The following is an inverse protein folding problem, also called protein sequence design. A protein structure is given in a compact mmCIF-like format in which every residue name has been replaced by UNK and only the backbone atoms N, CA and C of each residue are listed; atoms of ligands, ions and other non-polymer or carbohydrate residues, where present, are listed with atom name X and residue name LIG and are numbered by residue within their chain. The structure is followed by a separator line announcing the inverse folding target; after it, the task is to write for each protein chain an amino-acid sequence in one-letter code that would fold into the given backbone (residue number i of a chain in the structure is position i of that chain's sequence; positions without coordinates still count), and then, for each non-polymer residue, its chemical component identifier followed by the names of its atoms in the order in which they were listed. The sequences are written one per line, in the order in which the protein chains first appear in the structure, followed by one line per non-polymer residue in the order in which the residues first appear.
data_IF_407345899147
#
_entry.id   IF_407345899147
#
_cell.length_a   1.000
_cell.length_b   1.000
_cell.length_c   1.000
_cell.angle_alpha   90.00
_cell.angle_beta   90.00
_cell.angle_gamma   90.00
#
_symmetry.space_group_name_H-M   'P 1'
#
loop_
_entity.id
_entity.type
_entity.pdbx_description
1 polymer ?
#
# COMPACT_ATOMS: atom_id res chain seq x y z
N UNK A 1 -15.35 2.31 34.08
CA UNK A 1 -15.67 3.32 32.68
C UNK A 1 -15.41 1.90 32.00
N UNK A 2 -16.51 1.50 30.74
CA UNK A 2 -15.79 0.75 29.95
C UNK A 2 -15.49 1.01 29.02
N UNK A 3 -14.37 0.11 28.33
CA UNK A 3 -13.51 0.72 27.62
C UNK A 3 -14.36 0.49 25.92
N UNK A 4 -14.24 1.34 25.01
CA UNK A 4 -15.24 1.27 23.66
C UNK A 4 -14.58 -0.13 23.05
N UNK A 5 -15.25 -1.08 22.58
CA UNK A 5 -15.33 -2.27 21.72
C UNK A 5 -13.87 -2.02 21.00
N UNK A 6 -13.39 -3.11 20.96
CA UNK A 6 -11.76 -3.36 19.76
C UNK A 6 -12.57 -2.96 17.80
N UNK A 7 -11.54 -2.21 17.43
CA UNK A 7 -11.83 -1.78 15.95
C UNK A 7 -11.53 -2.86 15.57
N UNK A 8 -12.02 -3.68 14.60
CA UNK A 8 -11.97 -4.36 13.80
C UNK A 8 -10.84 -4.50 12.78
N UNK A 9 -10.03 -5.04 12.68
CA UNK A 9 -8.98 -4.84 11.28
C UNK A 9 -8.50 -6.27 10.63
N UNK A 10 -8.88 -6.28 9.32
CA UNK A 10 -8.76 -6.83 8.08
C UNK A 10 -7.29 -7.13 7.32
N UNK A 11 -6.71 -7.49 7.95
CA UNK A 11 -5.23 -7.60 7.07
C UNK A 11 -5.46 -8.57 5.49
N UNK A 12 -5.52 -8.35 4.42
CA UNK A 12 -5.62 -9.58 2.93
C UNK A 12 -4.14 -9.21 2.52
N UNK A 13 -3.97 -10.27 3.06
CA UNK A 13 -2.93 -11.28 2.60
C UNK A 13 -2.83 -11.52 1.22
N UNK A 14 -1.73 -10.78 0.47
CA UNK A 14 -1.72 -11.27 -1.03
C UNK A 14 -0.64 -12.04 -1.38
N UNK A 15 0.26 -12.34 -0.33
CA UNK A 15 1.72 -12.46 -0.64
C UNK A 15 2.04 -14.11 -1.01
N UNK A 16 0.78 -14.66 -1.40
CA UNK A 16 0.43 -16.20 -1.73
C UNK A 16 1.68 -17.48 -1.22
N UNK A 17 1.56 -17.37 0.35
CA UNK A 17 1.87 -18.10 1.06
C UNK A 17 3.66 -17.96 1.43
N UNK A 18 4.03 -16.80 0.18
CA UNK A 18 5.61 -16.66 0.90
C UNK A 18 5.63 -15.28 1.83
N UNK A 19 6.42 -16.28 2.65
CA UNK A 19 6.56 -15.31 4.02
C UNK A 19 7.53 -13.89 3.74
N UNK A 20 7.08 -12.86 4.03
CA UNK A 20 7.45 -11.54 3.99
C UNK A 20 7.33 -10.42 5.14
N UNK A 21 8.55 -9.60 4.83
CA UNK A 21 8.55 -8.80 5.59
C UNK A 21 6.95 -7.41 5.77
N UNK A 22 6.36 -7.84 4.99
CA UNK A 22 5.36 -6.38 4.62
C UNK A 22 4.12 -6.81 5.35
N UNK A 23 3.74 -7.87 5.92
CA UNK A 23 2.59 -8.12 6.56
C UNK A 23 3.10 -7.90 8.03
N UNK A 24 4.48 -8.45 8.48
CA UNK A 24 5.09 -8.19 9.75
C UNK A 24 4.90 -6.21 9.75
N UNK A 25 5.21 -5.54 9.09
CA UNK A 25 5.42 -4.46 8.98
C UNK A 25 4.07 -3.65 9.44
N UNK A 26 3.04 -4.22 8.39
CA UNK A 26 1.53 -4.01 9.04
C UNK A 26 1.53 -4.13 10.21
N UNK A 27 1.50 -5.15 10.47
CA UNK A 27 1.02 -5.56 12.11
C UNK A 27 1.98 -4.70 13.37
N UNK A 28 3.13 -4.42 12.76
CA UNK A 28 4.45 -3.43 14.00
C UNK A 28 3.40 -2.13 14.02
N UNK A 29 2.95 -1.37 12.46
CA UNK A 29 2.71 -0.18 12.57
C UNK A 29 1.21 0.00 13.44
N UNK A 30 0.35 -1.46 13.32
CA UNK A 30 -0.83 -1.61 14.19
C UNK A 30 -0.50 -1.29 15.69
N UNK A 31 0.32 -1.86 16.30
CA UNK A 31 0.83 -2.06 17.53
C UNK A 31 1.15 -0.99 18.06
N UNK A 32 2.22 -0.33 17.30
CA UNK A 32 2.81 1.43 17.63
C UNK A 32 1.55 2.33 17.65
N UNK A 33 0.49 1.74 16.69
CA UNK A 33 -0.19 2.84 16.73
C UNK A 33 -1.65 2.49 17.97
N UNK A 34 -1.43 1.71 18.38
CA UNK A 34 -2.34 0.97 19.56
C UNK A 34 -2.08 1.45 21.53
N UNK A 35 -0.14 1.74 20.57
CA UNK A 35 0.69 1.78 22.28
C UNK A 35 0.71 3.19 22.20
N UNK A 36 0.42 4.50 20.70
CA UNK A 36 0.61 5.72 21.14
C UNK A 36 -0.98 5.95 21.41
N UNK A 37 -1.61 5.96 21.06
CA UNK A 37 -3.05 6.26 20.51
C UNK A 37 -3.98 5.76 21.61
N UNK A 38 -4.29 4.51 22.51
CA UNK A 38 -4.18 3.71 23.19
C UNK A 38 -6.14 3.17 22.71
N UNK A 39 -6.00 2.95 21.56
CA UNK A 39 -6.98 2.34 20.98
C UNK A 39 -6.59 0.46 21.09
N UNK A 40 -7.88 0.03 20.82
CA UNK A 40 -7.43 -1.58 20.82
C UNK A 40 -8.11 -2.09 19.31
N UNK A 41 -7.13 -2.93 18.97
CA UNK A 41 -7.51 -3.49 17.45
C UNK A 41 -7.59 -5.15 18.06
N UNK A 42 -9.12 -5.68 17.09
CA UNK A 42 -8.95 -7.07 16.47
C UNK A 42 -8.56 -7.30 15.69
N UNK A 43 -7.08 -7.91 15.44
CA UNK A 43 -5.87 -8.04 13.83
C UNK A 43 -6.98 -9.39 13.44
N UNK A 44 -7.10 -9.74 12.20
CA UNK A 44 -7.83 -10.62 11.31
C UNK A 44 -6.85 -11.03 10.01
N UNK A 45 -5.82 -11.77 9.85
CA UNK A 45 -5.39 -12.01 8.96
C UNK A 45 -6.08 -13.05 7.65
N UNK A 46 -6.10 -12.57 6.52
CA UNK A 46 -6.84 -13.75 5.72
C UNK A 46 -5.98 -14.12 4.09
N UNK A 47 -5.45 -15.07 4.02
CA UNK A 47 -4.35 -15.43 3.01
C UNK A 47 -5.59 -15.50 1.54
N UNK A 48 -5.32 -14.52 1.00
CA UNK A 48 -6.47 -14.22 -0.06
C UNK A 48 -5.85 -15.23 -1.47
N UNK A 49 -5.06 -15.24 -1.83
CA UNK A 49 -4.47 -16.08 -3.00
C UNK A 49 -4.13 -17.53 -2.61
N UNK A 50 -3.46 -17.75 -2.02
CA UNK A 50 -2.96 -18.99 -1.59
C UNK A 50 -4.07 -20.02 -1.27
N UNK A 51 -4.71 -19.21 0.06
CA UNK A 51 -6.27 -19.85 0.23
C UNK A 51 -7.67 -19.67 -0.14
N UNK A 52 -7.47 -18.27 -0.88
CA UNK A 52 -8.55 -17.41 -1.04
C UNK A 52 -9.39 -17.69 -0.06
N UNK A 53 -8.77 -17.38 1.52
CA UNK A 53 -9.96 -16.96 2.45
C UNK A 53 -10.75 -15.21 2.45
N UNK A 54 -11.42 -14.93 2.46
CA UNK A 54 -11.71 -13.62 2.46
C UNK A 54 -12.82 -13.24 3.40
N UNK A 55 -12.55 -12.36 4.17
CA UNK A 55 -13.60 -11.60 5.26
C UNK A 55 -15.29 -11.05 4.56
N UNK A 56 -15.93 -11.27 5.84
CA UNK A 56 -17.10 -10.49 5.87
C UNK A 56 -16.71 -9.20 5.53
N UNK A 57 -18.22 -8.04 5.64
CA UNK A 57 -18.18 -7.05 5.42
C UNK A 57 -18.12 -6.59 6.75
N UNK A 58 -17.32 -6.87 7.87
CA UNK A 58 -17.84 -6.78 9.54
C UNK A 58 -16.65 -6.10 9.98
N UNK A 59 -15.67 -6.12 9.37
CA UNK A 59 -14.55 -5.16 9.94
C UNK A 59 -14.64 -4.03 9.74
N UNK A 60 -13.85 -3.05 10.13
CA UNK A 60 -14.04 -1.52 10.18
C UNK A 60 -12.94 -0.91 9.44
N UNK A 61 -11.97 -1.54 9.46
CA UNK A 61 -10.13 -1.20 8.45
C UNK A 61 -10.43 -2.72 7.62
N UNK A 62 -9.81 -2.61 6.26
CA UNK A 62 -9.23 -3.42 5.43
C UNK A 62 -7.91 -3.03 4.77
N UNK A 63 -6.99 -3.56 5.49
CA UNK A 63 -5.52 -3.24 5.20
C UNK A 63 -4.86 -4.42 4.00
N UNK A 64 -5.01 -4.26 2.24
CA UNK A 64 -4.77 -5.24 1.18
C UNK A 64 -3.35 -4.72 1.18
N UNK A 65 -2.47 -5.86 1.54
CA UNK A 65 -1.06 -5.90 1.41
C UNK A 65 -0.28 -5.50 -0.11
N UNK A 66 0.81 -5.54 -0.54
CA UNK A 66 1.44 -5.64 -1.53
C UNK A 66 1.39 -7.35 -2.01
N UNK A 67 2.20 -7.99 -2.98
CA UNK A 67 2.45 -9.31 -3.42
C UNK A 67 3.89 -9.54 -4.63
N UNK A 68 3.88 -10.90 -4.45
CA UNK A 68 5.01 -10.76 -5.59
C UNK A 68 4.12 -11.26 -7.39
N UNK A 69 5.01 -11.04 -8.55
CA UNK A 69 4.21 -11.80 -9.21
C UNK A 69 3.62 -10.40 -10.27
N UNK A 70 3.07 -11.02 -11.26
CA UNK A 70 2.11 -10.49 -12.52
C UNK A 70 1.31 -10.14 -12.06
N UNK A 71 0.46 -8.95 -12.07
CA UNK A 71 -0.99 -8.14 -11.74
C UNK A 71 -2.01 -8.69 -13.03
N UNK A 72 -1.73 -8.68 -13.88
CA UNK A 72 -2.57 -9.46 -15.41
C UNK A 72 -2.70 -10.78 -15.41
N UNK A 73 -1.71 -11.42 -14.82
CA UNK A 73 -2.09 -13.54 -14.44
C UNK A 73 -3.11 -13.48 -14.32
N UNK A 74 -3.51 -12.97 -12.79
CA UNK A 74 -5.18 -13.48 -12.12
C UNK A 74 -6.09 -13.09 -12.45
N UNK A 75 -5.98 -12.67 -13.73
CA UNK A 75 -7.39 -11.84 -14.77
C UNK A 75 -8.25 -13.34 -14.73
N UNK A 76 -9.32 -13.12 -13.70
CA UNK A 76 -10.48 -13.94 -14.05
C UNK A 76 -10.59 -15.43 -13.47
N UNK A 77 -9.28 -15.30 -12.21
CA UNK A 77 -9.07 -16.38 -11.64
C UNK A 77 -10.39 -16.31 -10.28
N UNK A 78 -10.26 -17.08 -9.83
CA UNK A 78 -11.49 -17.34 -8.65
C UNK A 78 -11.27 -16.34 -7.03
N UNK A 79 -10.15 -16.54 -7.24
CA UNK A 79 -9.61 -16.05 -5.73
C UNK A 79 -9.94 -14.15 -6.10
N UNK A 80 -8.89 -13.85 -7.64
CA UNK A 80 -9.21 -12.39 -7.59
C UNK A 80 -11.01 -12.13 -8.01
N UNK A 81 -11.97 -12.47 -8.56
CA UNK A 81 -13.03 -12.55 -8.43
C UNK A 81 -13.72 -12.19 -7.00
N UNK A 82 -13.29 -13.34 -6.11
CA UNK A 82 -13.97 -13.48 -4.80
C UNK A 82 -13.32 -11.88 -3.70
N UNK A 83 -12.24 -12.06 -4.24
CA UNK A 83 -11.58 -10.31 -3.78
C UNK A 83 -12.18 -8.94 -4.61
N UNK A 84 -12.59 -8.69 -5.71
CA UNK A 84 -13.25 -7.69 -6.12
C UNK A 84 -14.72 -7.71 -6.05
N UNK A 85 -15.21 -8.73 -5.35
CA UNK A 85 -16.98 -9.07 -4.98
C UNK A 85 -16.50 -8.72 -3.85
N UNK A 86 -15.39 -8.43 -2.46
CA UNK A 86 -15.57 -8.06 -1.52
C UNK A 86 -15.18 -6.86 -1.42
N UNK A 87 -14.31 -6.22 -2.53
CA UNK A 87 -14.54 -4.72 -2.62
C UNK A 87 -15.54 -4.27 -2.69
N UNK A 88 -16.30 -4.49 -3.69
CA UNK A 88 -17.73 -3.96 -3.99
C UNK A 88 -18.33 -3.95 -3.09
N UNK A 89 -18.73 -5.15 -2.43
CA UNK A 89 -19.37 -5.13 -0.91
C UNK A 89 -18.98 -3.81 -0.27
N UNK A 90 -17.94 -3.63 -0.19
CA UNK A 90 -17.54 -3.17 0.74
C UNK A 90 -17.91 -1.25 0.62
N UNK A 91 -17.89 -1.30 -1.14
CA UNK A 91 -18.64 0.27 -2.12
C UNK A 91 -19.66 0.23 -1.60
N UNK A 92 -20.61 -0.53 -1.62
CA UNK A 92 -22.45 -0.94 -1.91
C UNK A 92 -22.56 -0.45 -0.19
N UNK A 93 -21.72 -0.82 0.65
CA UNK A 93 -22.17 -1.07 2.30
C UNK A 93 -21.88 0.27 2.53
N UNK A 94 -20.70 1.18 2.01
CA UNK A 94 -19.89 2.82 2.07
C UNK A 94 -21.40 3.50 1.57
N UNK A 95 -21.86 3.29 0.89
CA UNK A 95 -23.16 4.26 -0.23
C UNK A 95 -24.36 3.95 1.37
N UNK A 96 -24.50 2.93 1.69
CA UNK A 96 -25.83 2.86 2.63
C UNK A 96 -25.58 4.09 3.66
N UNK A 97 -26.59 4.99 4.31
CA UNK A 97 -26.97 5.85 4.94
C UNK A 97 -26.76 5.14 6.45
N UNK A 98 -26.46 5.95 7.30
CA UNK A 98 -26.30 5.43 8.72
C UNK A 98 -25.46 4.08 8.68
N UNK A 99 -24.84 3.53 7.97
CA UNK A 99 -24.02 2.53 8.58
C UNK A 99 -22.66 3.38 8.95
N UNK A 100 -21.49 2.52 9.74
CA UNK A 100 -20.63 2.93 10.07
C UNK A 100 -19.83 2.61 8.66
N UNK A 101 -18.78 3.71 8.30
CA UNK A 101 -17.98 3.19 6.89
C UNK A 101 -16.50 2.45 6.89
N UNK A 102 -16.34 1.46 6.04
CA UNK A 102 -15.79 0.63 5.55
C UNK A 102 -14.57 1.20 4.93
N UNK A 103 -13.12 1.19 5.72
CA UNK A 103 -11.89 1.62 5.14
C UNK A 103 -10.92 1.07 4.22
N UNK A 104 -10.54 0.66 3.16
CA UNK A 104 -9.37 0.15 2.74
C UNK A 104 -8.47 1.04 2.04
N UNK A 105 -7.31 0.53 2.47
CA UNK A 105 -5.93 0.61 1.80
C UNK A 105 -5.50 0.20 0.89
N UNK A 106 -4.61 -0.05 0.01
CA UNK A 106 -4.44 -0.80 -1.33
C UNK A 106 -3.18 -0.73 -1.62
N UNK A 107 -2.00 -1.51 -1.00
CA UNK A 107 -0.60 -1.45 -1.25
C UNK A 107 -0.20 -2.12 -2.33
N UNK A 108 0.71 -1.12 -3.50
CA UNK A 108 1.50 -2.08 -4.45
C UNK A 108 0.62 -2.93 -5.18
N UNK A 109 0.66 -4.71 -5.15
CA UNK A 109 0.33 -5.13 -5.55
C UNK A 109 -1.31 -5.31 -5.64
N UNK A 110 -1.78 -4.89 -4.48
CA UNK A 110 -3.32 -4.41 -4.48
C UNK A 110 -3.71 -3.44 -4.68
N UNK A 111 -3.00 -2.14 -5.12
CA UNK A 111 -3.04 -0.88 -5.49
C UNK A 111 -3.28 -1.00 -7.46
N UNK A 112 -2.53 -2.12 -7.80
CA UNK A 112 -2.26 -2.27 -9.11
C UNK A 112 -3.39 -2.81 -9.36
N UNK A 113 -3.64 -4.02 -8.71
CA UNK A 113 -5.28 -4.57 -9.29
C UNK A 113 -6.48 -3.38 -9.49
N UNK A 114 -6.36 -3.13 -8.57
CA UNK A 114 -7.70 -1.88 -8.37
C UNK A 114 -7.11 -0.74 -9.27
N UNK A 115 -6.16 -0.45 -9.79
CA UNK A 115 -5.75 0.66 -10.87
C UNK A 115 -6.54 -0.18 -12.34
N UNK A 116 -6.25 -1.62 -12.29
CA UNK A 116 -7.04 -2.60 -13.64
C UNK A 116 -8.03 -2.88 -13.45
N UNK A 117 -8.86 -3.17 -12.14
CA UNK A 117 -10.10 -3.36 -12.18
C UNK A 117 -10.81 -1.44 -12.16
N UNK A 118 -10.83 -1.30 -11.86
CA UNK A 118 -11.29 0.56 -12.30
C UNK A 118 -11.10 0.78 -13.63
N UNK A 119 -10.27 0.73 -14.39
CA UNK A 119 -9.57 1.07 -15.76
C UNK A 119 -8.77 2.88 -15.51
N UNK A 120 -7.88 2.84 -14.41
CA UNK A 120 -7.39 4.16 -14.22
C UNK A 120 -6.70 4.26 -14.63
N UNK A 121 -5.69 3.15 -15.55
CA UNK A 121 -4.52 3.88 -16.27
C UNK A 121 -4.09 2.04 -16.62
N UNK A 122 -2.79 2.26 -17.56
CA UNK A 122 -1.92 1.24 -17.94
C UNK A 122 -1.38 0.34 -16.88
N UNK A 123 -1.62 -0.86 -16.85
CA UNK A 123 -0.59 -1.63 -15.71
C UNK A 123 0.25 -2.26 -16.64
N UNK A 124 1.92 -2.19 -16.92
CA UNK A 124 2.84 -2.76 -17.39
C UNK A 124 3.81 -3.26 -16.73
N UNK A 125 4.67 -4.11 -17.36
CA UNK A 125 5.86 -4.47 -16.61
C UNK A 125 7.07 -3.44 -16.83
N UNK A 126 7.51 -2.77 -16.10
CA UNK A 126 8.59 -2.17 -16.23
C UNK A 126 10.24 -2.47 -17.03
N UNK A 127 11.04 -2.02 -17.61
CA UNK A 127 12.15 -2.52 -18.13
C UNK A 127 13.18 -2.62 -17.32
N UNK A 128 12.97 -2.07 -16.82
CA UNK A 128 13.80 -1.93 -15.07
C UNK A 128 13.20 -1.80 -13.71
N UNK A 129 13.00 -3.09 -13.20
CA UNK A 129 12.35 -3.22 -11.62
C UNK A 129 13.32 -2.01 -10.75
N UNK A 130 11.87 -1.46 -10.15
CA UNK A 130 12.36 -0.65 -8.95
C UNK A 130 12.39 -1.07 -7.38
N UNK A 131 13.96 -0.42 -7.26
CA UNK A 131 13.86 -1.39 -5.48
C UNK A 131 14.72 -0.25 -4.92
N UNK A 132 14.02 0.30 -3.72
CA UNK A 132 15.02 0.75 -2.60
C UNK A 132 13.93 2.45 -2.52
N UNK A 133 14.46 3.11 -1.85
CA UNK A 133 14.13 4.32 -1.38
C UNK A 133 13.65 5.26 -2.46
N UNK A 134 12.57 5.70 -3.06
CA UNK A 134 11.92 6.72 -3.89
C UNK A 134 12.00 8.21 -3.61
N UNK A 135 11.83 9.13 -4.48
CA UNK A 135 11.19 10.46 -4.52
C UNK A 135 9.69 10.09 -4.74
N UNK A 136 8.77 10.49 -4.10
CA UNK A 136 7.39 10.56 -4.69
C UNK A 136 6.73 12.10 -4.72
N UNK A 137 6.63 12.61 -6.10
CA UNK A 137 5.73 14.19 -6.10
C UNK A 137 4.48 14.12 -5.61
N UNK A 138 4.10 14.78 -4.41
CA UNK A 138 2.45 14.93 -4.47
C UNK A 138 1.87 15.82 -5.83
N UNK A 139 1.18 15.44 -5.89
CA UNK A 139 0.47 16.33 -7.36
C UNK A 139 -1.22 16.76 -7.20
N UNK A 140 -1.60 16.44 -5.85
CA UNK A 140 -2.70 16.61 -5.24
C UNK A 140 -3.19 16.98 -4.04
N UNK A 141 -4.00 17.55 -3.36
CA UNK A 141 -4.23 17.59 -1.73
C UNK A 141 -4.75 16.20 -1.39
N UNK A 142 -3.90 15.94 -0.32
CA UNK A 142 -4.69 14.62 0.47
C UNK A 142 -4.12 14.76 1.52
N UNK A 143 -4.82 15.12 2.63
CA UNK A 143 -4.76 14.58 3.83
C UNK A 143 -3.71 13.59 4.26
N UNK A 144 -3.43 12.64 4.01
CA UNK A 144 -2.93 11.56 4.28
C UNK A 144 -1.60 11.55 4.21
N UNK A 145 -1.47 12.65 2.90
CA UNK A 145 0.20 13.43 2.84
C UNK A 145 0.45 14.50 3.22
N UNK A 146 -0.49 14.97 3.99
CA UNK A 146 -0.36 16.85 4.18
C UNK A 146 0.75 17.37 4.95
N UNK A 147 1.07 16.14 5.67
CA UNK A 147 2.60 16.54 6.94
C UNK A 147 4.05 15.96 6.13
N UNK A 148 3.91 15.43 4.88
CA UNK A 148 5.19 15.15 4.17
C UNK A 148 5.86 16.31 3.58
N UNK A 149 7.16 16.04 3.47
CA UNK A 149 7.97 16.94 2.63
C UNK A 149 7.21 16.73 1.20
N UNK A 150 7.71 17.79 0.13
CA UNK A 150 7.37 17.37 -1.35
C UNK A 150 8.76 17.88 -2.22
N UNK A 151 9.31 17.00 -2.71
CA UNK A 151 8.77 15.24 -2.60
C UNK A 151 8.84 14.42 -1.24
N UNK A 152 8.49 13.69 -1.19
CA UNK A 152 8.83 12.93 0.16
C UNK A 152 9.38 11.64 -0.37
N UNK A 153 9.67 10.86 0.49
CA UNK A 153 10.55 9.49 0.04
C UNK A 153 9.87 8.21 0.71
N UNK A 154 9.85 6.89 -0.28
CA UNK A 154 9.13 5.75 0.27
C UNK A 154 10.10 4.50 0.41
N UNK A 155 9.49 3.26 0.41
CA UNK A 155 10.16 2.38 -0.29
C UNK A 155 9.21 2.21 -1.59
N UNK A 156 10.06 1.67 -2.84
CA UNK A 156 9.53 1.12 -3.53
C UNK A 156 10.30 -0.37 -3.87
N UNK A 157 8.95 -1.38 -4.27
CA UNK A 157 10.24 -2.56 -4.37
C UNK A 157 8.84 -3.44 -5.22
N UNK A 158 8.88 -2.94 -6.73
CA UNK A 158 7.81 -3.69 -7.99
C UNK A 158 8.74 -3.66 -9.47
N UNK A 159 8.16 -4.89 -9.85
CA UNK A 159 8.82 -4.74 -11.41
C UNK A 159 7.68 -4.37 -12.43
N UNK A 160 6.06 -4.07 -11.42
CA UNK A 160 5.31 -3.65 -12.21
C UNK A 160 4.69 -2.00 -12.09
N UNK A 161 4.16 -1.27 -12.93
CA UNK A 161 4.31 0.12 -12.84
C UNK A 161 2.57 0.42 -12.91
N UNK A 162 2.17 1.34 -13.10
CA UNK A 162 0.72 1.93 -13.89
C UNK A 162 0.95 3.48 -14.25
N UNK A 163 0.77 3.31 -15.31
CA UNK A 163 1.02 4.82 -16.14
C UNK A 163 -0.44 4.79 -17.14
N UNK A 164 -0.21 6.23 -17.94
CA UNK A 164 -0.49 6.75 -18.51
C UNK A 164 -2.19 7.07 -18.09
N UNK A 165 -2.72 7.36 -16.84
CA UNK A 165 -3.86 7.99 -16.13
C UNK A 165 -4.91 8.65 -17.39
N UNK A 166 -6.03 7.43 -17.57
CA UNK A 166 -7.54 7.84 -18.05
C UNK A 166 -8.26 8.53 -17.66
N UNK A 167 -8.07 10.14 -18.04
CA UNK A 167 -8.59 10.87 -17.37
C UNK A 167 -10.41 11.19 -17.21
N UNK A 168 -10.53 10.58 -18.36
CA UNK A 168 -12.17 9.80 -18.20
C UNK A 168 -12.82 9.09 -17.05
N UNK A 169 -12.04 8.13 -17.13
CA UNK A 169 -12.08 7.22 -16.06
C UNK A 169 -12.00 7.91 -14.30
N UNK A 170 -11.13 8.54 -14.10
CA UNK A 170 -10.93 9.70 -13.26
C UNK A 170 -12.27 10.35 -12.73
N UNK A 171 -12.75 10.58 -13.81
CA UNK A 171 -13.87 11.79 -13.87
C UNK A 171 -14.98 10.75 -13.38
N UNK A 172 -15.18 9.70 -14.36
CA UNK A 172 -16.35 8.90 -14.04
C UNK A 172 -16.83 7.93 -13.04
N UNK A 173 -15.29 7.58 -12.21
CA UNK A 173 -15.39 7.01 -10.36
C UNK A 173 -14.66 8.33 -9.20
N UNK A 174 -14.64 9.56 -10.03
CA UNK A 174 -14.50 10.35 -8.74
C UNK A 174 -13.16 10.28 -8.28
N UNK A 175 -12.03 9.01 -8.65
CA UNK A 175 -11.22 9.04 -8.01
C UNK A 175 -10.19 10.23 -8.22
N UNK A 176 -8.90 10.37 -7.86
CA UNK A 176 -8.08 11.76 -7.62
C UNK A 176 -6.67 10.56 -7.59
N UNK A 177 -5.97 11.04 -8.97
CA UNK A 177 -4.20 10.81 -8.44
C UNK A 177 -3.77 12.13 -7.79
N UNK A 178 -2.98 11.28 -6.79
CA UNK A 178 -2.34 12.71 -5.55
C UNK A 178 -1.46 12.35 -5.36
N UNK A 179 -0.22 11.28 -5.95
CA UNK A 179 0.78 11.21 -6.29
C UNK A 179 1.52 10.35 -7.23
N UNK A 180 2.92 10.83 -8.10
CA UNK A 180 3.37 10.39 -8.63
C UNK A 180 4.87 9.86 -8.60
N UNK A 181 5.69 9.05 -9.43
CA UNK A 181 7.39 9.55 -9.49
C UNK A 181 7.28 10.91 -9.50
N UNK A 182 8.60 11.28 -9.15
CA UNK A 182 9.48 12.67 -9.93
C UNK A 182 9.76 12.70 -11.12
N UNK A 183 10.17 11.56 -11.54
CA UNK A 183 10.51 11.25 -12.30
C UNK A 183 10.31 10.02 -13.52
N UNK A 184 10.38 9.95 -14.70
CA UNK A 184 9.77 8.68 -15.59
C UNK A 184 10.88 7.57 -15.12
N UNK A 185 10.63 6.84 -15.20
CA UNK A 185 11.01 5.14 -14.85
C UNK A 185 11.55 4.98 -16.03
N UNK A 186 10.91 5.52 -17.40
CA UNK A 186 11.52 4.99 -18.81
C UNK A 186 11.23 6.29 -19.65
N UNK A 187 11.93 6.57 -20.98
CA UNK A 187 11.65 7.79 -21.21
C UNK A 187 10.68 8.11 -22.12
N UNK A 188 9.85 6.95 -22.23
CA UNK A 188 8.89 7.14 -23.44
C UNK A 188 7.33 6.86 -22.23
N UNK A 189 7.64 6.63 -21.27
CA UNK A 189 6.33 6.56 -20.25
C UNK A 189 6.57 8.04 -19.48
N UNK A 190 5.29 8.15 -18.94
CA UNK A 190 4.60 9.95 -18.09
C UNK A 190 5.22 8.85 -16.66
N UNK A 191 5.43 9.76 -15.84
CA UNK A 191 5.91 9.22 -14.15
C UNK A 191 4.85 8.09 -13.97
N UNK A 192 4.99 7.24 -13.06
CA UNK A 192 4.02 6.55 -12.65
C UNK A 192 3.28 6.83 -11.70
N UNK A 193 1.98 6.46 -11.21
CA UNK A 193 1.19 6.91 -10.43
C UNK A 193 1.21 5.83 -9.09
N UNK A 194 1.47 6.96 -8.32
CA UNK A 194 2.52 6.45 -6.77
C UNK A 194 1.66 6.31 -5.37
N UNK A 195 0.14 7.38 -5.37
CA UNK A 195 -0.93 7.27 -4.85
C UNK A 195 -2.45 7.86 -5.53
N UNK A 196 -3.69 7.01 -5.26
CA UNK A 196 -4.72 7.60 -5.71
C UNK A 196 -5.86 7.26 -4.51
N UNK A 197 -6.65 8.79 -4.36
CA UNK A 197 -7.72 8.81 -3.53
C UNK A 197 -8.84 7.67 -4.49
N UNK A 198 -9.35 6.36 -4.19
CA UNK A 198 -9.91 6.09 -4.84
C UNK A 198 -11.72 6.24 -4.56
N UNK A 199 -12.04 6.49 -3.31
CA UNK A 199 -13.02 7.56 -2.88
C UNK A 199 -13.16 7.88 -1.62
N UNK A 200 -13.97 8.19 -1.02
CA UNK A 200 -13.90 8.85 0.39
C UNK A 200 -13.09 8.25 1.13
N UNK A 201 -13.25 6.66 1.20
CA UNK A 201 -12.72 5.16 2.26
C UNK A 201 -11.76 4.94 1.66
N UNK A 202 -11.34 5.04 0.96
CA UNK A 202 -10.31 3.69 -0.06
C UNK A 202 -9.47 4.77 -0.69
N UNK A 203 -8.26 4.01 -0.43
CA UNK A 203 -7.35 4.96 -0.56
C UNK A 203 -5.75 3.92 -1.03
N UNK A 204 -5.22 4.20 -1.76
CA UNK A 204 -4.08 2.95 -2.39
C UNK A 204 -2.68 3.60 -2.80
N UNK A 205 -1.52 3.52 -2.68
CA UNK A 205 -0.41 3.70 -2.73
C UNK A 205 0.63 1.95 -3.26
N UNK A 206 1.49 2.69 -4.52
CA UNK A 206 1.99 1.61 -5.64
C UNK A 206 3.41 1.66 -4.34
N UNK A 207 3.43 2.17 -3.67
CA UNK A 207 4.85 2.13 -3.06
C UNK A 207 4.40 1.53 -1.21
N UNK A 208 5.43 1.08 -0.46
CA UNK A 208 4.95 0.41 0.76
C UNK A 208 4.79 1.33 2.10
N UNK A 209 3.88 2.03 2.30
CA UNK A 209 3.87 2.89 3.41
C UNK A 209 3.97 1.73 4.89
N UNK A 210 3.92 0.67 5.12
CA UNK A 210 4.20 0.25 6.14
C UNK A 210 5.89 -0.23 6.61
N UNK A 211 6.88 0.01 5.51
CA UNK A 211 8.03 0.22 5.67
C UNK A 211 8.67 0.57 6.78
N UNK A 212 9.13 -0.85 7.37
CA UNK A 212 9.64 -0.42 8.64
C UNK A 212 11.47 -0.83 8.81
N UNK A 213 11.71 0.76 9.04
CA UNK A 213 13.51 1.30 8.58
C UNK A 213 14.29 -0.02 9.52
N UNK A 214 13.67 -0.80 11.11
CA UNK A 214 14.51 -1.72 11.27
C UNK A 214 14.19 -2.54 11.02
N UNK A 215 12.98 -3.47 10.57
CA UNK A 215 12.79 -4.67 9.62
C UNK A 215 13.53 -4.55 8.49
N UNK A 216 13.90 -3.88 7.78
CA UNK A 216 14.56 -3.48 6.53
C UNK A 216 15.83 -4.11 7.05
N UNK A 217 16.68 -3.09 7.51
CA UNK A 217 17.94 -2.89 7.91
C UNK A 217 17.98 -4.42 8.51
N UNK A 218 17.42 -5.06 9.15
CA UNK A 218 17.94 -6.76 9.14
C UNK A 218 17.80 -7.10 8.34
N UNK A 219 16.34 -7.24 7.60
CA UNK A 219 16.92 -7.85 6.33
C UNK A 219 18.03 -7.76 5.14
N UNK A 220 18.13 -6.37 4.80
CA UNK A 220 19.27 -5.97 4.06
C UNK A 220 20.39 -5.84 4.52
N UNK A 221 20.94 -6.43 5.68
CA UNK A 221 22.17 -7.11 6.67
C UNK A 221 22.37 -8.12 6.40
N UNK A 222 21.33 -9.24 6.27
CA UNK A 222 21.17 -10.78 6.17
C UNK A 222 22.04 -11.17 5.69
N UNK A 223 22.95 -12.42 5.43
CA UNK A 223 24.50 -12.73 4.87
C UNK A 223 23.83 -12.83 3.47
N UNK A 224 23.04 -13.73 2.99
CA UNK A 224 22.52 -13.66 1.59
C UNK A 224 22.18 -12.17 0.78
N UNK A 225 21.15 -11.79 1.45
CA UNK A 225 20.69 -10.32 0.91
C UNK A 225 21.57 -9.53 0.52
N UNK A 226 22.49 -9.49 1.61
CA UNK A 226 23.41 -8.58 1.02
C UNK A 226 24.48 -9.00 0.00
N UNK A 227 24.55 -10.30 0.15
CA UNK A 227 25.70 -10.83 -1.11
C UNK A 227 24.86 -10.67 -2.36
N UNK A 228 23.52 -10.56 -2.45
CA UNK A 228 22.70 -10.41 -3.55
C UNK A 228 22.88 -9.01 -3.94
N UNK A 229 22.72 -8.25 -3.21
CA UNK A 229 21.89 -6.82 -3.58
C UNK A 229 23.90 -6.02 -3.70
N UNK A 230 24.99 -6.71 -3.37
CA UNK A 230 26.27 -6.11 -3.61
C UNK A 230 26.70 -6.94 -5.02
N UNK A 231 26.20 -7.95 -5.51
CA UNK A 231 26.31 -8.44 -7.00
C UNK A 231 25.68 -7.78 -7.64
N UNK A 232 24.37 -7.24 -7.37
CA UNK A 232 23.45 -6.49 -8.21
C UNK A 232 23.94 -4.93 -8.44
N UNK A 233 24.05 -4.25 -7.35
CA UNK A 233 24.47 -2.96 -7.00
C UNK A 233 25.88 -2.10 -7.15
N UNK A 234 26.78 -3.27 -6.71
CA UNK A 234 28.17 -3.12 -5.97
C UNK A 234 27.80 -2.65 -4.49
N UNK A 235 28.83 -2.51 -3.92
CA UNK A 235 29.12 -2.09 -2.86
C UNK A 235 28.60 -0.73 -2.33
N UNK A 236 28.97 0.05 -3.17
CA UNK A 236 28.62 1.42 -3.51
C UNK A 236 27.43 1.45 -3.21
N UNK A 237 26.39 1.34 -4.14
CA UNK A 237 24.63 1.25 -4.47
C UNK A 237 24.12 0.58 -3.23
N UNK A 238 24.51 -0.87 -2.77
CA UNK A 238 24.25 -1.93 -1.27
C UNK A 238 24.47 -0.40 -0.38
N UNK A 239 25.65 -0.09 0.21
CA UNK A 239 25.67 1.56 1.21
C UNK A 239 25.06 2.67 1.13
N UNK A 240 24.46 2.83 -0.22
CA UNK A 240 23.60 4.15 -0.20
C UNK A 240 22.15 3.87 0.09
N UNK A 241 21.78 2.31 -0.48
CA UNK A 241 20.53 1.74 -0.05
C UNK A 241 19.61 1.65 1.22
N UNK A 242 21.35 1.30 1.91
CA UNK A 242 21.19 1.11 3.80
C UNK A 242 21.31 2.41 4.13
N UNK A 243 21.68 2.83 3.99
CA UNK A 243 22.05 5.15 4.33
C UNK A 243 20.45 5.60 4.05
N UNK A 244 19.64 5.24 2.96
CA UNK A 244 18.58 5.77 2.81
C UNK A 244 17.58 5.02 3.57
N UNK A 245 17.50 3.17 3.60
CA UNK A 245 16.22 3.19 4.83
C UNK A 245 16.69 3.43 6.23
N UNK A 246 17.91 3.70 6.56
CA UNK A 246 18.45 4.20 8.12
C UNK A 246 18.10 6.23 8.36
N UNK A 247 17.98 6.50 6.98
CA UNK A 247 17.24 8.10 7.00
C UNK A 247 16.09 8.39 7.78
N UNK A 248 16.10 9.24 8.88
CA UNK A 248 14.88 9.08 9.53
C UNK A 248 13.68 10.23 8.69
N UNK A 249 14.44 10.75 7.76
CA UNK A 249 13.72 11.71 7.05
C UNK A 249 12.96 11.13 5.71
N UNK A 250 13.33 9.73 5.65
CA UNK A 250 12.91 8.97 4.91
C UNK A 250 11.82 8.30 4.69
N UNK A 251 12.02 6.96 4.43
CA UNK A 251 10.67 5.76 5.52
C UNK A 251 10.26 5.84 6.43
N UNK A 252 11.01 6.38 7.42
CA UNK A 252 9.96 6.75 8.84
C UNK A 252 9.63 7.23 8.77
N UNK A 253 9.88 9.04 7.82
CA UNK A 253 8.34 9.73 8.09
C UNK A 253 7.13 9.21 6.71
N UNK A 254 7.30 8.71 6.41
CA UNK A 254 6.03 8.17 5.48
C UNK A 254 5.63 7.05 6.17
N UNK A 255 6.14 6.08 6.85
CA UNK A 255 5.86 5.38 7.67
C UNK A 255 4.75 5.80 9.28
N UNK A 256 5.30 6.52 9.82
CA UNK A 256 5.09 7.07 10.75
C UNK A 256 3.39 8.33 10.54
N UNK A 257 3.67 8.50 9.37
CA UNK A 257 2.72 9.62 8.57
C UNK A 257 1.26 8.92 7.90
N UNK A 258 1.53 8.01 6.92
CA UNK A 258 0.61 7.48 5.94
C UNK A 258 -0.41 6.30 6.74
N UNK A 259 -0.16 5.49 7.42
CA UNK A 259 -1.17 4.32 7.67
C UNK A 259 -1.78 4.91 9.21
N UNK A 260 -1.02 5.67 9.70
CA UNK A 260 -1.12 6.06 11.26
C UNK A 260 -2.24 7.48 11.09
N UNK A 261 -2.64 8.10 10.06
CA UNK A 261 -3.56 9.42 9.38
C UNK A 261 -4.76 8.01 8.64
N UNK A 262 -4.35 7.10 8.19
CA UNK A 262 -5.73 6.69 8.00
C UNK A 262 -6.41 5.98 9.01
N UNK A 263 -5.44 5.41 9.74
CA UNK A 263 -6.33 4.56 10.61
C UNK A 263 -7.02 6.05 11.74
N UNK A 264 -6.48 7.13 11.94
CA UNK A 264 -7.24 7.79 12.38
C UNK A 264 -8.80 8.50 11.52
N UNK A 265 -8.62 8.81 10.45
CA UNK A 265 -9.64 9.03 9.85
C UNK A 265 -10.56 7.85 10.03
N UNK A 266 -10.10 6.27 9.99
CA UNK A 266 -11.35 5.66 9.86
C UNK A 266 -11.62 5.41 11.13
N UNK A 267 -11.13 5.92 12.14
CA UNK A 267 -11.80 5.79 14.04
C UNK A 267 -12.20 6.93 13.58
N UNK A 268 -12.19 7.94 13.51
CA UNK A 268 -13.44 9.28 13.11
C UNK A 268 -14.19 9.39 12.74
N UNK A 269 -14.10 8.58 12.01
CA UNK A 269 -15.02 8.97 11.24
C UNK A 269 -16.83 7.78 11.22
N UNK A 270 -16.13 7.17 12.30
CA UNK A 270 -17.28 5.66 12.84
C UNK A 270 -18.19 6.43 13.81
#
# INVERSE_FOLDING_TARGET
MSHPPPVKVAILDLYDGIVNQGIMAIQKVLENFEDEHGFQFKIEIFDVRGSNQLPDTDHDIYLSSGGPGDPLASEGSEWENNYFDLIERLQRHNHTEGTIKKHVLFICHSFQLMCRRWRLGTVNLRKIPSYGVVPVQITGYEPLLASLSDPFYALDSRSWQVVHPDQERFEQTGATLVATEQEPGEQDDPPAMMAIRFDPYFFGTQFHPEADAEILTEYLTGADKRHELIADRGEAGYYALLADVQDPAKIKATQHTIIPQFLLQAISGS
#
